data_IF_370215030523
#
_entry.id   IF_370215030523
#
_cell.length_a   1.000
_cell.length_b   1.000
_cell.length_c   1.000
_cell.angle_alpha   90.00
_cell.angle_beta   90.00
_cell.angle_gamma   90.00
#
_symmetry.space_group_name_H-M   'P 1'
#
loop_
_entity.id
_entity.type
_entity.pdbx_description
1 polymer ?
#
# COMPACT_ATOMS: atom_id res chain seq x y z
N UNK A 1 -24.73 10.06 20.40
CA UNK A 1 -24.49 11.39 20.77
C UNK A 1 -25.67 12.40 20.05
N UNK A 2 -25.88 11.93 19.16
CA UNK A 2 -27.26 13.00 18.03
C UNK A 2 -28.11 12.75 18.98
N UNK A 3 -28.75 11.49 19.00
CA UNK A 3 -30.23 11.48 19.67
C UNK A 3 -30.43 11.91 20.84
N UNK A 4 -29.60 12.40 22.15
CA UNK A 4 -29.73 12.57 23.33
C UNK A 4 -30.16 14.50 23.66
N UNK A 5 -29.11 15.23 22.25
CA UNK A 5 -28.98 16.50 21.59
C UNK A 5 -30.75 16.74 21.31
N UNK A 6 -30.92 15.85 20.52
CA UNK A 6 -32.08 15.91 19.78
C UNK A 6 -33.35 15.74 21.36
N UNK A 7 -33.36 14.81 21.77
CA UNK A 7 -34.12 15.24 23.07
C UNK A 7 -34.07 15.90 23.70
N UNK A 8 -33.33 16.50 24.13
CA UNK A 8 -32.77 17.99 25.55
C UNK A 8 -33.00 18.90 24.61
N UNK A 9 -32.93 19.79 23.45
CA UNK A 9 -33.78 20.68 22.27
C UNK A 9 -35.29 20.59 22.72
N UNK A 10 -35.51 19.99 22.09
CA UNK A 10 -37.00 19.20 22.08
C UNK A 10 -37.77 19.19 23.78
N UNK A 11 -36.92 19.04 24.31
CA UNK A 11 -37.63 19.15 25.86
C UNK A 11 -37.48 20.63 26.06
N UNK A 12 -36.40 21.94 26.26
CA UNK A 12 -36.35 22.96 26.31
C UNK A 12 -37.11 23.60 25.37
N UNK A 13 -37.34 23.23 24.66
CA UNK A 13 -38.68 24.00 23.44
C UNK A 13 -39.89 24.13 24.17
N UNK A 14 -40.42 22.66 24.59
CA UNK A 14 -41.91 22.39 25.22
C UNK A 14 -41.97 23.04 25.86
N UNK A 15 -40.81 22.88 27.01
CA UNK A 15 -40.64 23.53 28.39
C UNK A 15 -41.26 25.07 28.20
N UNK A 16 -40.71 25.64 27.24
CA UNK A 16 -39.97 27.29 27.01
C UNK A 16 -41.65 27.58 26.59
N UNK A 17 -42.39 26.48 25.22
CA UNK A 17 -43.85 27.39 25.10
C UNK A 17 -44.71 26.90 26.63
N UNK A 18 -44.89 26.41 27.61
CA UNK A 18 -45.35 26.19 28.58
C UNK A 18 -45.39 27.57 29.58
N UNK A 19 -44.01 28.03 29.47
CA UNK A 19 -43.94 29.12 30.16
C UNK A 19 -44.28 30.52 29.75
N UNK A 20 -44.90 30.22 28.36
CA UNK A 20 -45.70 31.32 27.75
C UNK A 20 -45.04 32.48 27.04
N UNK A 21 -44.07 32.24 26.24
CA UNK A 21 -43.41 33.03 25.50
C UNK A 21 -44.29 33.29 24.65
N UNK A 22 -43.89 34.93 24.09
CA UNK A 22 -44.36 35.28 23.50
C UNK A 22 -44.29 34.89 21.52
N UNK A 23 -45.18 34.69 20.93
CA UNK A 23 -45.06 34.76 19.42
C UNK A 23 -44.08 34.75 18.72
N UNK A 24 -43.26 35.93 18.99
CA UNK A 24 -41.80 36.48 18.25
C UNK A 24 -41.05 35.79 18.81
N UNK A 25 -40.79 35.54 20.01
CA UNK A 25 -39.64 34.57 20.46
C UNK A 25 -40.02 33.35 20.27
N UNK A 26 -40.98 32.61 19.93
CA UNK A 26 -41.00 31.50 19.78
C UNK A 26 -40.39 31.12 18.23
N UNK A 27 -40.73 32.59 17.68
CA UNK A 27 -40.18 32.25 15.82
C UNK A 27 -38.78 32.31 15.99
N UNK A 28 -38.13 33.18 16.66
CA UNK A 28 -37.18 33.90 16.98
C UNK A 28 -36.23 32.18 17.06
N UNK A 29 -36.12 31.41 18.43
CA UNK A 29 -35.81 30.48 18.51
C UNK A 29 -35.93 29.25 17.83
N UNK A 30 -36.72 29.02 17.20
CA UNK A 30 -37.00 27.98 16.15
C UNK A 30 -36.10 28.11 14.93
N UNK A 31 -35.85 30.04 14.25
CA UNK A 31 -34.98 29.65 13.47
C UNK A 31 -33.48 30.11 13.60
N UNK A 32 -33.10 30.26 15.10
CA UNK A 32 -31.47 29.61 15.54
C UNK A 32 -31.39 28.31 15.69
N UNK A 33 -32.50 27.24 16.16
CA UNK A 33 -32.73 26.38 16.27
C UNK A 33 -32.66 25.56 15.20
N UNK A 34 -33.20 25.79 14.23
CA UNK A 34 -33.01 25.60 12.43
C UNK A 34 -31.70 25.84 11.85
N UNK A 35 -31.15 27.06 11.81
CA UNK A 35 -29.64 27.34 11.89
C UNK A 35 -28.70 26.20 12.06
N UNK A 36 -28.84 26.17 13.59
CA UNK A 36 -27.78 25.60 13.81
C UNK A 36 -28.03 23.75 13.92
N UNK A 37 -28.86 23.15 13.47
CA UNK A 37 -28.95 21.83 12.96
C UNK A 37 -28.62 21.74 11.62
N UNK A 38 -28.98 22.92 10.95
CA UNK A 38 -28.92 22.92 9.40
C UNK A 38 -27.15 23.14 9.21
N UNK A 39 -26.27 23.62 9.96
CA UNK A 39 -25.24 23.50 10.27
C UNK A 39 -24.56 22.73 10.12
N UNK A 40 -24.96 21.76 11.96
CA UNK A 40 -24.65 20.54 11.84
C UNK A 40 -24.78 19.63 10.97
N UNK A 41 -25.82 19.60 10.45
CA UNK A 41 -26.28 18.50 8.98
C UNK A 41 -25.72 18.46 7.89
N UNK A 42 -24.93 19.73 7.90
CA UNK A 42 -24.01 19.92 6.17
C UNK A 42 -22.53 19.49 6.86
N UNK A 43 -22.11 19.90 8.03
CA UNK A 43 -20.95 19.25 8.29
C UNK A 43 -20.82 17.72 8.53
N UNK A 44 -21.73 17.40 9.03
CA UNK A 44 -22.18 15.50 9.17
C UNK A 44 -21.95 14.98 7.85
N UNK A 45 -23.20 15.58 6.99
CA UNK A 45 -23.00 15.01 5.61
C UNK A 45 -21.75 15.53 4.48
N UNK A 46 -21.37 16.26 4.94
CA UNK A 46 -20.21 17.21 4.21
C UNK A 46 -18.79 15.88 4.87
N UNK A 47 -18.92 15.97 5.94
CA UNK A 47 -17.72 15.21 6.67
C UNK A 47 -17.66 13.35 6.07
N UNK A 48 -18.71 12.90 6.25
CA UNK A 48 -18.89 11.62 6.10
C UNK A 48 -18.82 11.26 4.43
N UNK A 49 -19.78 12.29 3.96
CA UNK A 49 -19.77 11.79 1.91
C UNK A 49 -18.35 12.51 1.55
N UNK A 50 -17.73 13.38 2.50
CA UNK A 50 -16.28 14.45 1.56
C UNK A 50 -15.19 13.57 1.74
N UNK A 51 -15.37 12.18 2.91
CA UNK A 51 -13.88 11.59 3.24
C UNK A 51 -14.42 10.05 1.81
N UNK A 52 -15.59 9.47 1.72
CA UNK A 52 -15.85 8.62 0.77
C UNK A 52 -15.38 9.31 -0.69
N UNK A 53 -15.96 10.63 -0.74
CA UNK A 53 -15.55 11.26 -2.34
C UNK A 53 -13.65 11.00 -2.58
N UNK A 54 -13.09 11.46 -1.26
CA UNK A 54 -12.00 12.14 -1.31
C UNK A 54 -10.88 10.63 -1.82
N UNK A 55 -11.76 9.43 -0.90
CA UNK A 55 -11.13 8.11 -0.85
C UNK A 55 -11.65 6.84 -2.45
N UNK A 56 -12.66 8.16 -3.36
CA UNK A 56 -12.75 7.54 -4.44
C UNK A 56 -11.56 8.32 -5.50
N UNK A 57 -11.36 9.46 -5.00
CA UNK A 57 -10.62 10.27 -6.13
C UNK A 57 -9.27 9.78 -5.87
N UNK A 58 -8.58 9.45 -4.48
CA UNK A 58 -7.20 9.07 -4.56
C UNK A 58 -7.17 7.56 -4.81
N UNK A 59 -8.14 6.91 -4.90
CA UNK A 59 -8.22 5.65 -5.53
C UNK A 59 -8.22 5.90 -7.07
N UNK A 60 -8.95 6.97 -7.54
CA UNK A 60 -8.73 7.33 -8.96
C UNK A 60 -7.39 7.28 -9.74
N UNK A 61 -6.83 8.44 -8.61
CA UNK A 61 -5.55 9.41 -8.80
C UNK A 61 -4.88 8.27 -8.82
N UNK A 62 -4.76 6.98 -8.00
CA UNK A 62 -3.55 5.66 -8.22
C UNK A 62 -3.92 5.06 -8.72
N UNK A 63 -4.59 4.63 -9.38
CA UNK A 63 -5.03 3.90 -10.71
C UNK A 63 -4.56 4.58 -12.43
N UNK A 64 -4.93 5.49 -12.07
CA UNK A 64 -4.15 6.53 -13.07
C UNK A 64 -2.76 6.80 -13.47
N UNK A 65 -2.07 6.37 -11.76
CA UNK A 65 -0.93 5.98 -12.01
C UNK A 65 0.37 5.16 -12.66
N UNK A 66 0.66 5.16 -14.17
CA UNK A 66 1.37 3.83 -14.93
C UNK A 66 2.20 3.55 -13.90
N UNK A 67 2.77 3.75 -13.22
CA UNK A 67 4.34 3.42 -12.63
C UNK A 67 3.70 2.11 -11.47
N UNK A 68 4.77 1.22 -12.25
CA UNK A 68 4.49 -0.07 -11.70
C UNK A 68 5.35 -1.10 -12.33
N UNK A 69 5.22 -2.45 -11.56
CA UNK A 69 5.68 -3.72 -12.52
C UNK A 69 4.90 -4.42 -13.32
N UNK A 70 5.37 -4.73 -14.28
CA UNK A 70 4.28 -4.94 -15.24
C UNK A 70 4.97 -6.50 -15.65
N UNK A 71 4.35 -7.66 -14.72
CA UNK A 71 4.54 -9.13 -14.75
C UNK A 71 4.67 -9.70 -16.31
N UNK A 72 3.55 -9.18 -17.07
CA UNK A 72 3.30 -10.26 -18.40
C UNK A 72 3.99 -9.77 -19.57
N UNK A 73 4.42 -8.13 -19.51
CA UNK A 73 4.97 -8.07 -20.71
C UNK A 73 6.71 -7.81 -19.69
N UNK A 74 7.53 -8.15 -19.06
CA UNK A 74 8.19 -7.86 -17.76
C UNK A 74 9.12 -6.75 -17.91
N UNK A 75 8.19 -5.90 -17.78
CA UNK A 75 8.36 -4.33 -18.11
C UNK A 75 8.22 -3.43 -16.70
N UNK A 76 8.89 -2.09 -16.65
CA UNK A 76 8.82 -1.45 -15.27
C UNK A 76 8.46 -0.42 -15.74
N UNK A 77 7.67 0.38 -15.55
CA UNK A 77 7.20 1.81 -16.21
C UNK A 77 7.26 2.45 -14.92
N UNK A 78 8.13 4.30 -15.12
CA UNK A 78 7.93 4.78 -14.10
C UNK A 78 7.67 6.13 -14.41
N UNK A 79 6.80 6.84 -13.92
CA UNK A 79 5.92 8.07 -14.29
C UNK A 79 7.14 9.41 -14.04
N UNK A 80 7.62 9.68 -15.25
CA UNK A 80 8.65 10.79 -14.51
C UNK A 80 8.03 12.14 -15.41
N UNK A 81 7.22 13.15 -14.51
CA UNK A 81 6.74 14.51 -14.94
C UNK A 81 5.29 14.17 -15.79
N UNK A 82 5.72 14.66 -16.81
CA UNK A 82 4.65 14.31 -17.81
C UNK A 82 4.74 13.19 -18.89
N UNK A 83 6.17 12.24 -19.07
CA UNK A 83 6.40 11.25 -19.54
C UNK A 83 6.16 9.88 -18.88
N UNK A 84 6.14 9.01 -19.68
CA UNK A 84 6.31 7.23 -18.97
C UNK A 84 7.52 7.20 -19.45
N UNK A 85 8.73 6.57 -18.57
CA UNK A 85 9.46 6.07 -18.68
C UNK A 85 9.54 4.35 -18.52
N UNK A 86 9.50 3.70 -19.54
CA UNK A 86 9.36 2.35 -19.75
C UNK A 86 10.67 1.50 -19.63
N UNK A 87 11.33 0.66 -19.79
CA UNK A 87 12.79 -0.12 -19.62
C UNK A 87 11.94 -1.47 -19.21
N UNK A 88 13.10 -2.65 -19.55
CA UNK A 88 12.46 -4.05 -19.26
C UNK A 88 13.37 -4.41 -17.66
N UNK A 89 12.76 -4.94 -17.00
CA UNK A 89 12.90 -5.24 -15.32
C UNK A 89 14.34 -5.89 -15.34
N UNK A 90 15.29 -6.56 -16.46
CA UNK A 90 16.43 -7.20 -16.00
C UNK A 90 17.58 -5.68 -16.51
N UNK A 91 16.47 -4.16 -17.01
CA UNK A 91 18.30 -3.68 -16.83
C UNK A 91 17.40 -2.71 -15.97
N UNK A 92 17.07 -3.16 -14.67
CA UNK A 92 17.46 -2.72 -13.04
C UNK A 92 18.44 -3.51 -12.11
N UNK A 93 18.83 -2.51 -11.34
CA UNK A 93 19.38 -3.04 -10.37
C UNK A 93 19.03 -2.83 -8.94
N UNK A 94 18.56 -3.50 -8.18
CA UNK A 94 18.39 -3.17 -6.79
C UNK A 94 19.59 -3.15 -6.19
N UNK A 95 19.05 -1.78 -4.89
CA UNK A 95 19.49 -1.31 -3.94
C UNK A 95 19.13 -1.17 -2.88
N UNK A 96 20.17 -1.62 -1.87
CA UNK A 96 19.52 -1.21 -0.28
C UNK A 96 20.13 -0.07 0.15
N UNK A 97 18.79 0.98 0.08
CA UNK A 97 19.07 2.09 1.12
C UNK A 97 18.53 2.11 2.67
N UNK A 98 19.45 3.05 2.87
CA UNK A 98 19.67 3.24 4.45
C UNK A 98 18.74 4.79 4.76
N UNK A 99 17.71 4.53 4.59
CA UNK A 99 17.05 6.05 5.55
C UNK A 99 16.87 6.18 6.61
N UNK A 100 17.95 7.47 7.22
CA UNK A 100 18.17 7.80 8.29
C UNK A 100 16.23 7.84 9.08
N UNK A 101 15.65 7.55 10.16
CA UNK A 101 15.00 7.90 11.04
C UNK A 101 14.89 9.45 11.23
N UNK A 102 14.37 10.75 11.43
CA UNK A 102 14.21 11.50 12.31
C UNK A 102 14.20 11.49 13.83
N UNK A 103 14.40 10.06 14.22
CA UNK A 103 14.54 9.87 15.83
C UNK A 103 15.69 8.63 15.97
N UNK A 104 16.31 8.56 14.45
CA UNK A 104 17.46 7.36 14.96
C UNK A 104 17.58 6.37 14.86
N UNK A 105 16.10 6.31 14.68
CA UNK A 105 15.97 4.44 13.84
C UNK A 105 16.51 4.29 12.58
N UNK A 106 16.88 2.98 12.27
CA UNK A 106 17.77 2.28 10.99
C UNK A 106 16.60 1.81 10.21
N UNK A 107 16.51 2.19 9.08
CA UNK A 107 15.16 1.88 8.18
C UNK A 107 15.92 1.26 7.02
N UNK A 108 15.65 0.22 6.20
CA UNK A 108 16.36 0.01 4.90
C UNK A 108 14.64 -0.07 3.86
N UNK A 109 15.36 0.60 2.93
CA UNK A 109 14.24 0.61 1.67
C UNK A 109 15.04 -0.20 0.56
N UNK A 110 14.00 -0.54 -0.25
CA UNK A 110 14.30 -1.31 -1.70
C UNK A 110 14.27 0.08 -2.54
N UNK A 111 15.34 -0.01 -3.47
CA UNK A 111 15.41 0.69 -4.60
C UNK A 111 15.74 0.18 -5.77
N UNK A 112 15.57 0.42 -7.14
CA UNK A 112 15.55 -0.08 -8.12
C UNK A 112 16.43 1.27 -9.39
N UNK A 113 16.90 0.74 -9.50
CA UNK A 113 18.02 2.22 -10.08
C UNK A 113 18.06 1.29 -11.34
N UNK A 114 17.32 1.96 -13.01
CA UNK A 114 18.07 1.56 -13.67
C UNK A 114 19.64 1.59 -14.26
N UNK A 115 20.05 1.06 -15.39
CA UNK A 115 21.46 0.92 -14.78
C UNK A 115 21.95 1.55 -16.15
N UNK A 116 21.37 2.07 -17.34
CA UNK A 116 21.64 2.97 -18.22
C UNK A 116 20.38 4.18 -18.16
N UNK A 117 19.81 4.22 -17.49
CA UNK A 117 19.24 5.84 -17.23
C UNK A 117 19.52 6.54 -15.62
N UNK A 118 19.51 7.49 -15.49
CA UNK A 118 19.50 7.53 -13.70
C UNK A 118 17.64 7.94 -13.28
N UNK A 119 16.45 6.64 -13.63
CA UNK A 119 15.30 6.79 -13.20
C UNK A 119 15.77 5.66 -11.90
N UNK A 120 15.47 6.34 -11.08
CA UNK A 120 15.16 5.44 -10.17
C UNK A 120 13.50 5.15 -9.48
N UNK A 121 13.15 3.79 -9.20
CA UNK A 121 11.98 3.28 -8.61
C UNK A 121 12.01 2.91 -7.40
N UNK A 122 11.25 3.36 -6.42
CA UNK A 122 11.91 3.42 -4.94
C UNK A 122 10.11 2.31 -4.65
N UNK A 123 10.73 1.02 -4.24
CA UNK A 123 10.13 0.25 -3.82
C UNK A 123 9.04 0.56 -2.89
N UNK A 124 8.35 1.55 -2.52
CA UNK A 124 7.35 1.85 -1.23
C UNK A 124 6.01 1.36 -1.49
N UNK A 125 5.71 0.22 -1.02
CA UNK A 125 4.52 -0.85 -1.42
C UNK A 125 4.16 -1.72 -0.12
N UNK A 126 4.61 -3.00 -0.33
CA UNK A 126 4.61 -3.83 0.60
C UNK A 126 5.60 -3.91 1.92
N UNK A 127 6.92 -3.37 1.53
CA UNK A 127 7.66 -3.29 2.46
C UNK A 127 8.30 -1.54 2.21
N UNK A 128 8.13 -1.06 3.85
CA UNK A 128 8.91 0.45 3.67
C UNK A 128 8.94 0.46 5.31
N UNK A 129 10.42 0.93 4.86
CA UNK A 129 11.32 1.65 6.48
C UNK A 129 11.53 0.08 7.02
N UNK A 130 11.73 -1.24 6.49
CA UNK A 130 12.11 -1.99 7.06
C UNK A 130 13.59 -1.81 8.16
N UNK A 131 13.52 -2.38 9.11
CA UNK A 131 14.54 -2.30 10.28
C UNK A 131 15.62 -3.77 10.23
N UNK A 132 15.24 -4.42 9.69
CA UNK A 132 16.19 -5.59 9.33
C UNK A 132 16.34 -5.71 8.05
N UNK A 133 18.12 -5.24 7.43
CA UNK A 133 18.29 -5.55 5.63
C UNK A 133 17.79 -6.78 5.26
N UNK A 134 17.82 -7.83 5.75
CA UNK A 134 17.33 -9.44 5.40
C UNK A 134 15.63 -9.32 4.93
N UNK A 135 15.17 -8.40 5.40
CA UNK A 135 13.63 -8.28 5.32
C UNK A 135 13.62 -7.73 3.67
N UNK A 136 14.08 -6.76 3.12
CA UNK A 136 14.65 -6.05 2.33
C UNK A 136 15.10 -7.22 1.32
N UNK A 137 16.02 -8.21 1.48
CA UNK A 137 16.64 -8.70 0.56
C UNK A 137 15.60 -10.32 -0.10
N UNK A 138 14.38 -10.50 1.27
CA UNK A 138 13.47 -11.31 0.76
C UNK A 138 12.27 -10.56 -0.17
N UNK A 139 12.18 -9.05 0.60
CA UNK A 139 10.93 -8.62 -0.76
C UNK A 139 11.83 -8.57 -2.08
N UNK A 140 13.01 -8.15 -2.36
CA UNK A 140 13.91 -8.28 -3.45
C UNK A 140 13.34 -10.15 -4.43
N UNK A 141 13.85 -10.94 -3.45
CA UNK A 141 13.42 -12.23 -3.75
C UNK A 141 12.17 -12.38 -4.35
N UNK A 142 11.18 -11.73 -3.55
CA UNK A 142 9.36 -11.92 -4.11
C UNK A 142 9.22 -11.13 -5.08
N UNK A 143 10.03 -10.17 -5.44
CA UNK A 143 9.82 -9.19 -6.80
C UNK A 143 9.88 -9.85 -7.80
N UNK A 144 11.73 -10.57 -7.70
CA UNK A 144 12.19 -11.38 -8.96
C UNK A 144 11.26 -12.59 -9.14
N UNK A 145 10.41 -13.12 -8.23
CA UNK A 145 9.73 -14.12 -8.54
C UNK A 145 8.43 -13.91 -8.92
N UNK A 146 7.67 -12.49 -8.72
CA UNK A 146 6.56 -12.00 -9.51
C UNK A 146 7.06 -11.52 -10.83
N UNK A 147 8.30 -10.87 -10.66
CA UNK A 147 8.16 -10.30 -12.44
C UNK A 147 8.54 -11.89 -13.24
N UNK A 148 9.52 -13.14 -12.62
CA UNK A 148 9.42 -14.22 -13.26
C UNK A 148 7.67 -14.54 -13.83
N UNK A 149 7.94 -15.04 -15.12
CA UNK A 149 6.47 -15.55 -15.73
C UNK A 149 6.45 -17.09 -15.31
N UNK A 150 7.40 -17.67 -15.17
CA UNK A 150 7.90 -19.46 -15.29
C UNK A 150 6.84 -19.85 -14.02
N UNK A 151 7.25 -18.89 -12.79
CA UNK A 151 7.03 -19.55 -11.60
C UNK A 151 5.59 -18.51 -11.25
N UNK A 152 4.84 -19.88 -9.94
CA UNK A 152 3.57 -18.79 -9.67
C UNK A 152 3.89 -17.52 -8.71
N UNK A 153 3.00 -16.45 -8.56
CA UNK A 153 3.16 -15.56 -8.00
C UNK A 153 3.34 -16.07 -6.53
N UNK A 154 3.87 -15.12 -6.08
CA UNK A 154 4.38 -15.26 -4.25
C UNK A 154 3.44 -15.65 -3.91
N UNK A 155 3.86 -16.49 -2.59
CA UNK A 155 2.47 -16.45 -1.39
C UNK A 155 2.25 -15.63 -0.24
N UNK A 156 1.99 -14.20 -1.13
CA UNK A 156 1.56 -13.29 0.02
C UNK A 156 -0.03 -12.94 0.09
N UNK A 157 -0.65 -12.03 1.19
CA UNK A 157 -1.43 -11.85 1.23
C UNK A 157 -2.41 -10.98 0.10
N UNK A 158 -1.56 -9.91 -0.27
CA UNK A 158 -1.99 -8.64 -1.35
C UNK A 158 -2.39 -9.50 -2.60
N UNK A 159 -1.83 -10.48 -3.13
CA UNK A 159 -1.60 -11.20 -4.36
C UNK A 159 -3.19 -12.08 -4.11
N UNK A 160 -3.53 -12.49 -3.07
CA UNK A 160 -4.79 -13.55 -2.82
C UNK A 160 -5.41 -13.15 -3.98
N UNK A 161 -6.30 -12.13 -3.78
CA UNK A 161 -7.55 -11.86 -4.79
C UNK A 161 -7.25 -11.72 -5.99
N UNK A 162 -6.10 -11.58 -6.79
CA UNK A 162 -5.56 -11.91 -7.98
C UNK A 162 -4.64 -12.94 -8.60
N UNK A 163 -4.54 -14.29 -8.01
CA UNK A 163 -4.11 -15.44 -8.02
C UNK A 163 -4.77 -15.97 -9.17
N UNK A 164 -5.86 -15.93 -8.96
CA UNK A 164 -7.10 -16.51 -10.19
C UNK A 164 -6.67 -15.77 -11.57
N UNK A 165 -5.97 -14.78 -11.67
CA UNK A 165 -5.91 -14.09 -13.00
C UNK A 165 -4.91 -14.51 -13.82
N UNK A 166 -4.15 -15.45 -13.20
CA UNK A 166 -2.25 -15.26 -13.25
C UNK A 166 -2.49 -16.91 -13.82
N UNK A 167 -2.81 -17.62 -15.08
CA UNK A 167 -2.73 -18.80 -15.75
C UNK A 167 -2.22 -19.77 -14.74
N UNK A 168 -0.79 -19.37 -15.00
CA UNK A 168 0.09 -19.71 -13.79
C UNK A 168 0.38 -20.77 -12.50
N UNK A 169 0.15 -19.39 -11.77
CA UNK A 169 -0.60 -19.40 -10.22
C UNK A 169 -1.73 -20.30 -10.31
N UNK A 170 -2.81 -19.91 -11.16
CA UNK A 170 -4.43 -20.69 -11.43
C UNK A 170 -3.85 -22.24 -11.10
N UNK A 171 -2.59 -22.88 -12.84
CA UNK A 171 -3.07 -23.94 -12.66
C UNK A 171 -1.88 -25.04 -11.38
N UNK A 172 -1.22 -24.30 -11.06
CA UNK A 172 -0.32 -24.16 -9.51
C UNK A 172 -1.20 -24.74 -8.88
N UNK A 173 -1.79 -23.65 -8.05
CA UNK A 173 -2.86 -23.77 -7.10
C UNK A 173 -3.94 -24.69 -7.49
N UNK A 174 -4.06 -25.03 -8.11
CA UNK A 174 -5.39 -26.30 -8.58
C UNK A 174 -4.63 -27.82 -8.44
N UNK A 175 -3.49 -27.56 -8.77
CA UNK A 175 -2.63 -28.98 -9.13
C UNK A 175 -2.14 -29.15 -7.23
N UNK A 176 -1.98 -28.13 -6.34
CA UNK A 176 -1.59 -28.22 -4.92
C UNK A 176 -3.18 -28.22 -3.98
N UNK A 177 -4.24 -28.32 -4.78
CA UNK A 177 -5.80 -27.73 -4.12
C UNK A 177 -5.96 -26.96 -2.97
N UNK A 178 -5.40 -26.00 -3.39
CA UNK A 178 -5.70 -24.97 -2.44
C UNK A 178 -6.12 -23.85 -2.30
N UNK A 179 -6.37 -23.80 -1.13
CA UNK A 179 -7.74 -22.71 -0.50
C UNK A 179 -7.86 -21.69 -0.74
N UNK A 180 -8.68 -20.67 -2.03
CA UNK A 180 -8.61 -19.59 -2.65
C UNK A 180 -8.53 -18.24 -1.81
N UNK A 181 -9.28 -18.77 0.25
CA UNK A 181 -9.45 -18.05 0.90
C UNK A 181 -8.23 -18.42 2.06
N UNK A 182 -7.45 -18.45 1.77
CA UNK A 182 -6.33 -19.10 2.83
C UNK A 182 -5.95 -17.88 3.76
N UNK A 183 -5.18 -16.66 3.08
CA UNK A 183 -5.19 -15.63 4.07
C UNK A 183 -6.02 -14.97 5.05
N UNK A 184 -7.33 -15.21 4.14
CA UNK A 184 -8.63 -14.26 4.99
C UNK A 184 -9.26 -15.61 5.81
N UNK A 185 -8.86 -16.61 5.90
CA UNK A 185 -9.68 -17.51 6.80
C UNK A 185 -8.52 -17.95 7.98
N UNK A 186 -7.30 -17.34 7.89
CA UNK A 186 -5.99 -17.67 8.78
C UNK A 186 -6.20 -16.24 9.80
N UNK A 187 -6.10 -17.07 11.05
CA UNK A 187 -5.84 -16.21 12.41
C UNK A 187 -5.04 -15.61 12.91
N UNK A 188 -4.54 -14.59 13.31
CA UNK A 188 -3.60 -13.87 14.07
C UNK A 188 -2.72 -14.58 14.93
N UNK A 189 -3.41 -15.50 15.99
CA UNK A 189 -2.42 -16.52 16.68
C UNK A 189 -2.11 -17.61 16.03
N UNK A 190 -2.62 -18.42 15.07
CA UNK A 190 -2.48 -19.34 14.03
C UNK A 190 -1.09 -19.19 12.78
N UNK A 191 -1.15 -17.93 12.65
CA UNK A 191 0.12 -17.07 11.89
C UNK A 191 1.05 -17.09 13.27
N UNK A 192 0.81 -16.28 14.25
CA UNK A 192 2.21 -15.92 15.29
C UNK A 192 2.77 -17.29 15.81
N UNK A 193 2.01 -18.22 15.65
CA UNK A 193 2.34 -19.83 16.40
C UNK A 193 3.06 -20.63 15.37
N UNK A 194 2.51 -20.72 14.19
CA UNK A 194 3.21 -21.73 13.36
C UNK A 194 4.38 -21.12 11.93
N UNK A 195 3.81 -19.99 11.51
CA UNK A 195 3.96 -19.27 10.28
C UNK A 195 5.62 -18.55 10.49
N UNK A 196 4.93 -17.48 11.88
CA UNK A 196 6.17 -16.31 12.00
C UNK A 196 7.16 -16.94 12.38
N UNK A 197 7.41 -17.95 13.32
CA UNK A 197 8.88 -19.05 13.59
C UNK A 197 9.48 -19.06 12.61
N UNK A 198 8.28 -20.14 11.20
CA UNK A 198 8.70 -20.70 10.31
C UNK A 198 10.13 -19.38 9.26
N UNK A 199 8.84 -18.23 9.13
CA UNK A 199 9.21 -17.20 8.72
C UNK A 199 10.54 -16.52 8.93
N UNK A 200 10.84 -16.57 10.06
CA UNK A 200 12.12 -15.86 11.39
C UNK A 200 13.32 -16.52 10.89
N UNK A 201 12.84 -18.06 10.69
CA UNK A 201 13.85 -18.50 10.57
C UNK A 201 14.77 -18.67 9.27
N UNK A 202 13.39 -19.05 8.54
CA UNK A 202 13.80 -18.93 7.08
C UNK A 202 14.61 -17.48 6.23
N UNK A 203 14.27 -16.45 6.95
CA UNK A 203 15.41 -15.18 6.93
C UNK A 203 16.15 -14.94 7.69
N UNK A 204 16.72 -15.89 8.73
CA UNK A 204 17.66 -15.84 9.47
C UNK A 204 19.03 -17.04 8.66
N UNK A 205 18.38 -17.93 8.26
CA UNK A 205 19.46 -19.25 7.79
C UNK A 205 19.57 -18.83 6.54
N UNK A 206 18.56 -18.09 5.48
CA UNK A 206 18.61 -17.41 3.85
C UNK A 206 20.00 -16.73 3.58
N UNK A 207 20.95 -17.12 3.07
CA UNK A 207 22.00 -16.17 2.74
C UNK A 207 21.93 -15.95 1.31
N UNK A 208 21.53 -14.46 1.32
CA UNK A 208 20.66 -13.33 0.01
C UNK A 208 21.98 -12.95 -0.05
N UNK A 209 23.37 -13.36 -0.37
CA UNK A 209 24.82 -13.23 -1.22
C UNK A 209 24.78 -14.04 -2.71
N UNK A 210 23.29 -14.93 -2.99
CA UNK A 210 23.29 -15.09 -4.29
C UNK A 210 22.93 -14.01 -5.68
N UNK A 211 24.08 -13.93 -6.68
CA UNK A 211 23.41 -13.24 -7.49
C UNK A 211 21.65 -13.26 -7.89
N UNK A 212 21.28 -12.27 -8.52
CA UNK A 212 20.17 -12.05 -9.22
C UNK A 212 20.10 -13.01 -9.98
N UNK A 213 18.71 -13.82 -10.18
CA UNK A 213 18.26 -14.45 -11.42
C UNK A 213 18.46 -14.04 -12.73
N UNK A 214 18.05 -12.81 -12.66
CA UNK A 214 18.78 -12.18 -14.53
C UNK A 214 20.12 -11.67 -14.71
N UNK A 215 20.64 -12.25 -13.60
CA UNK A 215 21.90 -11.12 -14.26
C UNK A 215 22.92 -12.71 -14.84
N UNK A 216 22.63 -13.71 -15.05
CA UNK A 216 22.57 -14.42 -15.99
C UNK A 216 22.60 -14.22 -17.81
N UNK A 217 22.16 -13.07 -18.29
CA UNK A 217 21.85 -13.08 -19.47
C UNK A 217 22.55 -11.28 -19.82
N UNK A 218 23.07 -10.94 -19.77
CA UNK A 218 23.35 -9.30 -20.32
C UNK A 218 24.75 -8.94 -19.97
N UNK A 219 25.50 -9.08 -20.94
CA UNK A 219 26.79 -8.89 -21.07
C UNK A 219 26.96 -7.04 -20.99
N UNK A 220 27.77 -6.54 -20.38
CA UNK A 220 29.09 -6.05 -20.93
C UNK A 220 28.68 -4.22 -21.47
N UNK A 221 27.45 -3.50 -20.38
CA UNK A 221 27.51 -1.90 -21.26
C UNK A 221 26.71 -1.52 -20.13
N UNK A 222 26.12 -1.44 -18.81
CA UNK A 222 26.29 -0.39 -17.68
C UNK A 222 26.44 0.63 -17.68
N UNK A 223 25.98 1.30 -17.40
CA UNK A 223 26.71 2.95 -16.72
C UNK A 223 27.43 2.01 -15.54
N UNK A 224 28.99 2.61 -15.47
CA UNK A 224 29.99 2.79 -14.55
C UNK A 224 28.90 2.97 -12.89
N UNK A 225 28.75 1.99 -12.24
CA UNK A 225 28.46 2.27 -11.02
C UNK A 225 28.82 3.58 -10.51
N UNK A 226 27.56 4.63 -9.70
CA UNK A 226 27.80 5.80 -9.55
C UNK A 226 28.79 5.98 -8.58
N UNK A 227 29.52 7.09 -8.44
CA UNK A 227 30.74 7.17 -7.63
C UNK A 227 30.39 7.24 -6.59
N UNK A 228 29.29 7.71 -5.82
CA UNK A 228 28.55 7.76 -4.36
C UNK A 228 27.02 6.74 -5.03
N UNK A 229 26.96 5.28 -4.55
CA UNK A 229 25.83 4.74 -4.80
C UNK A 229 24.94 5.33 -3.24
N UNK A 230 23.65 5.60 -3.34
CA UNK A 230 22.83 5.57 -2.47
C UNK A 230 22.62 4.57 -1.43
N UNK A 231 23.08 3.31 -1.67
CA UNK A 231 22.86 2.19 -1.11
C UNK A 231 24.03 1.10 -1.67
N UNK A 232 23.13 -0.28 -0.85
CA UNK A 232 24.24 -1.36 -1.30
C UNK A 232 23.89 -1.80 -2.00
N UNK A 233 24.84 -1.99 -3.33
CA UNK A 233 24.10 -2.97 -4.36
C UNK A 233 23.53 -4.43 -3.95
N UNK A 234 22.18 -5.09 -4.10
CA UNK A 234 21.39 -6.32 -3.73
C UNK A 234 21.87 -7.02 -5.15
N UNK A 235 22.95 -7.92 -5.44
CA UNK A 235 23.73 -8.48 -6.48
C UNK A 235 23.02 -8.28 -7.55
#
# INVERSE_FOLDING_TARGET
MSFVVIGITVFAFIVLVFQGLDFEGLVFLYNVVKYFYLVVGVCYFGGKYGRILLAYLTQKRQRANPTGLYRREGMVRIKHRRSVFEARFIEFDAYLVHTPSGRGGRYYNLLLQHRYSDHKLWMKGLLTDAMNPKEVHAYWGMIQQFMDVTKPLPDVPIFEPFRHRDPITAAHDSRIERDPFKWRKMTSEYWRKNLHRRYTRQLQETNFTQSCILDAHIEGRGRPAPDNPEGVMLA
#
